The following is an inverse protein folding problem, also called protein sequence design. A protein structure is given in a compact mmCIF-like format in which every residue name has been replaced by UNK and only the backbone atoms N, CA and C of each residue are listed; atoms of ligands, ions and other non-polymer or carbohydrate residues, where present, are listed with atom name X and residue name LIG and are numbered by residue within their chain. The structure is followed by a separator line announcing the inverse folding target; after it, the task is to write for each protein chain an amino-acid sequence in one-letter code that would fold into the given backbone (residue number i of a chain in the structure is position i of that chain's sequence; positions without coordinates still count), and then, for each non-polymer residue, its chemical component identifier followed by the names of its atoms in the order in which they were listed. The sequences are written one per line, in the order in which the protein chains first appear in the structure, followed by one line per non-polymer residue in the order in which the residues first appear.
data_IF_147153332771
#
_entry.id   IF_147153332771
#
_cell.length_a   1.000
_cell.length_b   1.000
_cell.length_c   1.000
_cell.angle_alpha   90.00
_cell.angle_beta   90.00
_cell.angle_gamma   90.00
#
_symmetry.space_group_name_H-M   'P 1'
#
loop_
_entity.id
_entity.type
_entity.pdbx_description
1 polymer ?
#
# COMPACT_ATOMS: atom_id res chain seq x y z
N UNK A 1 17.30 -17.73 -3.20
CA UNK A 1 17.35 -16.46 -3.47
C UNK A 1 16.37 -16.17 -4.94
N UNK A 2 15.33 -16.67 -5.16
CA UNK A 2 15.38 -16.39 -6.90
C UNK A 2 13.94 -15.57 -7.53
N UNK A 3 13.73 -14.77 -6.38
CA UNK A 3 12.38 -13.79 -6.91
C UNK A 3 12.12 -12.67 -6.25
N UNK A 4 13.37 -11.96 -6.23
CA UNK A 4 13.12 -10.49 -5.31
C UNK A 4 12.79 -9.70 -6.09
N UNK A 5 12.05 -8.87 -6.28
CA UNK A 5 11.28 -7.93 -6.89
C UNK A 5 10.80 -7.07 -6.13
N UNK A 6 11.20 -5.67 -6.93
CA UNK A 6 10.59 -4.11 -6.07
C UNK A 6 8.83 -4.25 -6.48
N UNK A 7 7.79 -3.70 -5.40
CA UNK A 7 6.66 -3.59 -5.10
C UNK A 7 6.70 -2.79 -7.02
N UNK A 8 6.47 -2.92 -8.15
CA UNK A 8 6.00 -1.92 -8.92
C UNK A 8 4.53 -0.90 -8.83
N UNK A 9 4.12 -1.15 -7.95
CA UNK A 9 2.58 -0.32 -7.86
C UNK A 9 2.91 0.60 -6.71
N UNK A 10 4.20 0.86 -5.92
CA UNK A 10 4.69 1.43 -4.89
C UNK A 10 5.57 2.82 -5.66
N UNK A 11 6.48 2.03 -6.53
CA UNK A 11 7.05 2.61 -7.92
C UNK A 11 6.60 3.83 -8.44
N UNK A 12 5.26 3.42 -8.46
CA UNK A 12 4.62 4.70 -9.42
C UNK A 12 4.22 5.66 -8.86
N UNK A 13 4.20 5.78 -7.57
CA UNK A 13 4.08 6.86 -6.58
C UNK A 13 5.78 7.91 -6.84
N UNK A 14 6.09 9.16 -7.43
CA UNK A 14 7.14 9.99 -7.26
C UNK A 14 7.86 10.18 -6.16
N UNK A 15 7.74 10.31 -4.90
CA UNK A 15 7.95 10.36 -3.82
C UNK A 15 8.45 9.29 -2.97
N UNK A 16 7.96 7.93 -3.62
CA UNK A 16 8.63 6.88 -3.53
C UNK A 16 9.93 6.19 -4.17
N UNK A 17 9.51 6.40 -5.32
CA UNK A 17 10.89 6.28 -6.02
C UNK A 17 11.93 7.32 -5.78
N UNK A 18 11.83 8.78 -5.81
CA UNK A 18 12.77 9.17 -5.29
C UNK A 18 13.59 9.20 -3.57
N UNK A 19 13.00 8.64 -3.18
CA UNK A 19 13.37 7.98 -1.61
C UNK A 19 14.38 6.22 -2.22
N UNK A 20 13.25 5.39 -2.60
CA UNK A 20 14.22 4.68 -2.88
C UNK A 20 15.76 4.47 -3.77
N UNK A 21 15.39 5.56 -4.60
CA UNK A 21 16.55 6.29 -5.72
C UNK A 21 17.36 6.72 -4.95
N UNK A 22 17.60 7.61 -3.57
CA UNK A 22 17.95 8.08 -2.76
C UNK A 22 18.72 7.06 -1.61
N UNK A 23 17.91 6.08 -1.54
CA UNK A 23 18.61 5.05 -0.27
C UNK A 23 19.55 3.78 -1.18
N UNK A 24 19.18 3.85 -2.22
CA UNK A 24 20.43 3.32 -3.84
C UNK A 24 22.09 3.57 -3.51
N UNK A 25 21.45 4.88 -3.91
CA UNK A 25 22.48 5.91 -3.75
C UNK A 25 23.85 5.97 -2.77
N UNK A 26 22.72 6.14 -1.74
CA UNK A 26 23.57 6.07 -0.67
C UNK A 26 24.19 5.12 -0.22
N UNK A 27 23.56 3.55 -0.33
CA UNK A 27 24.30 2.74 0.48
C UNK A 27 25.37 2.36 -0.89
N UNK A 28 25.53 2.72 -2.07
CA UNK A 28 26.74 2.24 -2.84
C UNK A 28 27.82 3.61 -2.67
N UNK A 29 27.14 4.38 -1.89
CA UNK A 29 28.40 5.31 -1.65
C UNK A 29 29.04 5.60 -0.53
N UNK A 30 28.47 4.19 0.40
CA UNK A 30 28.95 4.49 2.17
C UNK A 30 29.80 2.95 1.77
N UNK A 31 29.21 1.81 1.19
CA UNK A 31 30.17 0.95 0.60
C UNK A 31 31.27 0.70 -0.58
N UNK A 32 31.21 1.20 -1.19
CA UNK A 32 32.02 1.42 -2.59
C UNK A 32 33.50 2.33 -2.01
N UNK A 33 34.60 1.80 -2.28
CA UNK A 33 35.48 0.26 -2.59
C UNK A 33 35.64 0.29 -1.31
N UNK A 34 34.75 -1.02 -0.59
CA UNK A 34 35.58 -1.71 0.66
C UNK A 34 35.98 -2.61 0.19
N UNK A 35 36.79 -3.22 1.28
CA UNK A 35 37.00 -4.83 0.61
C UNK A 35 36.49 -6.25 0.60
N UNK A 36 34.99 -5.93 0.70
CA UNK A 36 33.90 -7.27 0.58
C UNK A 36 33.72 -7.35 -0.77
N UNK A 37 33.08 -8.64 -0.95
CA UNK A 37 32.86 -9.23 -2.09
C UNK A 37 31.57 -8.39 -3.00
N UNK A 38 31.87 -8.58 -3.89
CA UNK A 38 30.63 -8.05 -4.82
C UNK A 38 29.60 -8.47 -4.42
N UNK A 39 29.44 -9.78 -3.92
CA UNK A 39 27.86 -10.77 -3.76
C UNK A 39 27.72 -10.31 -2.25
N UNK A 40 28.18 -10.13 -1.61
CA UNK A 40 27.99 -9.66 0.00
C UNK A 40 27.53 -7.93 -0.41
N UNK A 41 27.69 -7.30 -0.96
CA UNK A 41 27.65 -5.78 -1.59
C UNK A 41 25.91 -6.15 -1.99
N UNK A 42 25.99 -7.09 -3.13
CA UNK A 42 24.80 -7.37 -3.66
C UNK A 42 23.15 -8.03 -2.86
N UNK A 43 24.04 -8.69 -2.22
CA UNK A 43 22.81 -9.45 -0.93
C UNK A 43 22.22 -8.10 -0.08
N UNK A 44 23.57 -7.06 0.50
CA UNK A 44 23.16 -6.48 1.28
C UNK A 44 22.31 -5.39 0.75
N UNK A 45 22.59 -4.69 0.13
CA UNK A 45 21.55 -3.44 -0.96
C UNK A 45 20.07 -4.22 -0.77
N UNK A 46 19.86 -5.33 -1.46
CA UNK A 46 18.77 -5.35 -1.41
C UNK A 46 17.59 -5.79 -0.65
N UNK A 47 18.68 -6.37 0.59
CA UNK A 47 18.12 -6.17 1.93
C UNK A 47 18.17 -4.75 2.72
N UNK A 48 18.40 -4.22 2.60
CA UNK A 48 18.45 -2.60 2.64
C UNK A 48 16.89 -2.00 1.91
N UNK A 49 16.94 -2.35 0.99
CA UNK A 49 15.99 -2.06 -0.23
C UNK A 49 14.52 -3.10 -0.19
N UNK A 50 15.07 -3.62 0.51
CA UNK A 50 13.21 -4.63 1.52
C UNK A 50 12.81 -3.90 2.18
N UNK A 51 14.02 -3.42 3.70
CA UNK A 51 13.80 -2.79 4.65
C UNK A 51 12.99 -1.29 4.21
N UNK A 52 13.82 -0.32 3.27
CA UNK A 52 12.67 0.19 2.83
C UNK A 52 11.56 0.43 2.54
N UNK A 53 11.13 -0.51 1.78
CA UNK A 53 10.25 -1.27 0.96
C UNK A 53 8.77 -1.44 1.96
N UNK A 54 9.23 -2.20 2.86
CA UNK A 54 8.23 -2.66 3.98
C UNK A 54 8.01 -1.20 5.08
N UNK A 55 8.86 -0.14 5.16
CA UNK A 55 8.81 0.99 6.20
C UNK A 55 7.75 1.78 5.20
N UNK A 56 8.18 2.05 4.08
CA UNK A 56 6.80 2.93 3.09
C UNK A 56 5.63 2.20 3.50
N UNK A 57 5.70 1.08 3.16
CA UNK A 57 3.95 0.37 2.69
C UNK A 57 3.63 0.30 4.46
N UNK A 58 4.17 0.26 5.40
CA UNK A 58 3.62 0.06 6.47
C UNK A 58 3.42 1.25 7.22
N UNK A 59 3.86 2.55 6.46
CA UNK A 59 3.58 4.09 7.00
C UNK A 59 2.39 4.22 5.88
N UNK A 60 2.26 4.05 4.33
CA UNK A 60 0.96 4.31 4.10
C UNK A 60 -0.49 3.47 4.64
N UNK A 61 0.38 2.35 5.02
CA UNK A 61 -1.11 1.38 5.23
C UNK A 61 -1.61 2.02 6.46
N UNK A 62 -0.78 2.09 7.67
CA UNK A 62 -0.97 3.09 8.48
C UNK A 62 -1.79 4.69 8.22
N UNK A 63 -1.31 5.25 7.56
CA UNK A 63 -2.49 6.31 6.76
C UNK A 63 -3.59 5.98 6.41
N UNK A 64 -3.54 5.55 5.56
CA UNK A 64 -4.58 4.83 5.09
C UNK A 64 -5.51 4.63 6.05
N UNK A 65 -5.24 3.56 7.19
CA UNK A 65 -6.45 2.86 8.09
C UNK A 65 -6.71 4.26 8.99
N UNK A 66 -5.87 5.18 9.73
CA UNK A 66 -6.41 6.18 10.00
C UNK A 66 -7.29 7.12 8.98
N UNK A 67 -7.05 7.65 7.75
CA UNK A 67 -7.87 7.91 7.29
C UNK A 67 -9.33 7.05 6.87
N UNK A 68 -9.56 6.04 6.65
CA UNK A 68 -10.43 5.34 6.73
C UNK A 68 -11.44 5.46 7.98
N UNK A 69 -10.54 5.22 9.35
CA UNK A 69 -11.11 5.65 10.75
C UNK A 69 -11.85 6.94 11.11
N UNK A 70 -10.90 7.86 10.45
CA UNK A 70 -11.61 9.37 10.75
C UNK A 70 -12.78 9.45 9.94
N UNK A 71 -13.05 9.05 8.46
CA UNK A 71 -14.31 9.11 8.03
C UNK A 71 -15.12 8.62 8.92
N UNK A 72 -15.17 7.33 9.62
CA UNK A 72 -15.96 6.49 10.20
C UNK A 72 -16.48 7.40 11.32
N UNK A 73 -16.06 8.07 11.89
CA UNK A 73 -16.07 8.95 13.31
C UNK A 73 -16.82 10.20 12.56
N UNK A 74 -16.43 10.66 11.46
CA UNK A 74 -17.21 11.95 11.01
C UNK A 74 -18.78 11.47 10.65
N UNK A 75 -18.95 10.41 9.89
CA UNK A 75 -20.14 9.91 9.81
C UNK A 75 -20.89 9.59 11.00
N UNK A 76 -20.43 8.87 11.94
CA UNK A 76 -20.93 8.56 12.85
C UNK A 76 -21.32 9.71 13.52
N UNK A 77 -20.51 10.80 14.31
CA UNK A 77 -20.77 12.38 13.96
C UNK A 77 -22.20 12.89 13.39
N UNK A 78 -22.10 12.99 12.40
CA UNK A 78 -22.79 13.73 11.63
C UNK A 78 -24.30 13.07 11.40
N UNK A 79 -24.58 12.15 11.56
CA UNK A 79 -25.12 10.53 11.81
C UNK A 79 -26.48 11.46 12.89
N UNK A 80 -25.38 11.26 14.36
CA UNK A 80 -25.52 11.95 15.31
C UNK A 80 -26.19 13.48 15.14
N UNK A 81 -25.58 14.62 14.83
CA UNK A 81 -25.88 16.17 14.82
C UNK A 81 -27.15 15.66 13.64
N UNK A 82 -27.37 15.23 12.67
CA UNK A 82 -28.34 15.39 11.71
C UNK A 82 -29.54 14.64 12.39
N UNK A 83 -29.68 13.53 13.40
CA UNK A 83 -30.89 13.26 13.91
C UNK A 83 -31.71 14.01 15.13
N UNK A 84 -30.56 14.93 15.26
CA UNK A 84 -31.09 15.98 16.49
C UNK A 84 -31.83 17.39 15.64
N UNK A 85 -30.45 18.10 14.70
CA UNK A 85 -30.96 19.09 14.09
C UNK A 85 -31.71 19.17 12.89
N UNK A 86 -31.94 17.67 12.13
CA UNK A 86 -32.41 17.33 10.69
C UNK A 86 -32.22 18.45 9.78
N UNK A 87 -30.74 18.99 10.09
CA UNK A 87 -30.74 20.59 9.03
C UNK A 87 -30.08 19.32 7.34
N UNK A 88 -30.11 20.21 7.20
CA UNK A 88 -29.68 19.56 5.44
C UNK A 88 -28.90 19.72 5.07
N UNK A 89 -27.70 20.83 5.16
CA UNK A 89 -26.48 20.73 5.25
C UNK A 89 -25.68 19.60 6.14
N UNK A 90 -26.23 19.47 6.73
CA UNK A 90 -25.52 18.25 7.74
C UNK A 90 -25.94 16.96 7.14
N UNK A 91 -26.65 17.22 6.36
CA UNK A 91 -27.19 15.94 5.43
C UNK A 91 -26.07 15.87 4.48
N UNK A 92 -26.38 17.01 3.61
CA UNK A 92 -25.21 17.07 2.50
C UNK A 92 -24.04 16.15 2.81
N UNK A 93 -23.31 16.81 3.93
CA UNK A 93 -21.84 16.50 4.64
C UNK A 93 -21.99 14.90 4.52
N UNK A 94 -22.69 14.50 5.13
CA UNK A 94 -22.85 12.77 5.60
C UNK A 94 -22.66 12.15 4.25
N UNK A 95 -23.90 12.65 3.47
CA UNK A 95 -23.66 11.66 1.94
C UNK A 95 -22.04 11.69 1.14
N UNK A 96 -21.40 13.21 1.60
CA UNK A 96 -20.25 13.69 0.62
C UNK A 96 -19.43 12.46 1.58
N UNK A 97 -19.13 12.11 3.24
CA UNK A 97 -18.47 11.73 3.60
C UNK A 97 -18.92 9.76 3.23
N UNK A 98 -20.23 9.17 3.27
CA UNK A 98 -20.47 8.45 2.94
C UNK A 98 -19.89 7.98 1.41
N UNK A 99 -20.09 8.85 0.54
CA UNK A 99 -19.67 8.53 -0.69
C UNK A 99 -17.72 8.48 -1.26
N UNK A 100 -16.91 9.06 -0.15
CA UNK A 100 -15.58 9.05 -0.08
C UNK A 100 -15.38 7.55 0.54
N UNK A 101 -16.02 6.92 1.75
CA UNK A 101 -15.87 6.14 2.45
C UNK A 101 -16.08 4.52 1.26
N UNK A 102 -16.97 4.78 0.26
CA UNK A 102 -17.75 3.87 -0.58
C UNK A 102 -16.05 3.77 -1.78
N UNK A 103 -15.61 4.75 -2.12
CA UNK A 103 -15.03 5.07 -3.15
C UNK A 103 -13.86 3.99 -2.85
N UNK A 104 -13.43 3.89 -1.25
CA UNK A 104 -12.49 3.59 -0.94
C UNK A 104 -12.33 2.30 -0.56
N UNK A 105 -13.25 1.72 -0.67
CA UNK A 105 -13.96 0.42 -0.18
C UNK A 105 -13.68 -0.56 -1.67
N UNK A 106 -14.31 0.61 -2.76
CA UNK A 106 -14.51 0.10 -4.00
C UNK A 106 -13.23 -0.35 -4.67
N UNK A 107 -12.32 0.52 -4.29
CA UNK A 107 -10.71 0.76 -4.34
C UNK A 107 -10.77 -0.51 -4.31
N UNK A 108 -10.32 -1.02 -2.76
CA UNK A 108 -9.93 -1.76 -2.25
C UNK A 108 -10.82 -3.37 -2.82
N UNK A 109 -12.13 -3.41 -2.80
CA UNK A 109 -12.32 -4.98 -3.44
C UNK A 109 -12.16 -5.20 -4.73
N UNK A 110 -12.29 -4.05 -5.79
CA UNK A 110 -11.67 -4.05 -6.96
C UNK A 110 -10.20 -4.68 -7.19
N UNK A 111 -9.21 -3.94 -6.49
CA UNK A 111 -7.80 -4.41 -6.32
C UNK A 111 -7.86 -5.96 -6.02
N UNK A 112 -8.21 -6.48 -5.11
CA UNK A 112 -8.30 -7.73 -4.43
C UNK A 112 -9.01 -8.47 -5.33
N UNK A 113 -10.61 -8.05 -5.76
CA UNK A 113 -10.45 -8.83 -7.08
C UNK A 113 -9.56 -9.29 -8.09
N UNK A 114 -8.94 -8.50 -8.45
CA UNK A 114 -8.16 -8.52 -9.80
C UNK A 114 -6.72 -9.38 -9.42
N UNK A 115 -6.15 -9.17 -7.99
CA UNK A 115 -5.45 -9.85 -7.54
C UNK A 115 -5.64 -11.32 -7.75
N UNK A 116 -7.03 -11.64 -7.16
CA UNK A 116 -7.58 -13.17 -6.84
C UNK A 116 -7.34 -13.89 -9.00
N UNK A 117 -8.15 -13.15 -9.21
CA UNK A 117 -8.35 -13.40 -10.60
C UNK A 117 -6.59 -13.47 -11.39
N UNK A 118 -6.02 -12.86 -11.13
CA UNK A 118 -4.70 -12.69 -11.90
C UNK A 118 -4.05 -14.12 -11.18
N UNK A 119 -4.23 -14.20 -9.82
CA UNK A 119 -3.58 -15.75 -8.89
C UNK A 119 -4.51 -16.85 -9.78
N UNK A 120 -5.71 -16.84 -10.07
CA UNK A 120 -6.29 -18.12 -10.52
C UNK A 120 -6.20 -18.43 -11.95
N UNK A 121 -5.73 -17.08 -12.82
CA UNK A 121 -5.19 -17.58 -14.18
C UNK A 121 -3.44 -18.45 -14.39
N UNK A 122 -2.62 -17.36 -13.70
CA UNK A 122 -1.78 -18.04 -13.65
C UNK A 122 -1.48 -19.61 -12.97
N UNK A 123 -2.16 -20.07 -12.10
CA UNK A 123 -2.11 -21.00 -11.40
C UNK A 123 -3.29 -21.91 -11.68
N UNK A 124 -4.27 -22.04 -12.72
CA UNK A 124 -5.08 -22.99 -13.19
C UNK A 124 -4.87 -23.95 -14.09
N UNK A 125 -3.57 -23.85 -14.59
CA UNK A 125 -2.96 -24.99 -15.43
C UNK A 125 -2.05 -25.75 -14.79
N UNK A 126 -1.61 -25.69 -13.14
CA UNK A 126 -1.04 -25.76 -12.59
C UNK A 126 -1.84 -27.12 -11.49
N UNK A 127 -2.02 -27.81 -11.64
CA UNK A 127 -2.59 -29.12 -10.73
C UNK A 127 -1.74 -28.88 -9.29
N UNK A 128 -1.98 -27.76 -8.75
CA UNK A 128 -1.31 -27.61 -6.94
C UNK A 128 -2.54 -26.88 -5.98
N UNK A 129 -2.16 -27.97 -5.17
CA UNK A 129 -2.36 -27.41 -3.81
C UNK A 129 -4.32 -26.89 -3.27
N UNK A 130 -5.20 -26.67 -4.41
CA UNK A 130 -6.63 -26.06 -3.69
C UNK A 130 -6.95 -26.67 -3.80
N UNK A 131 -6.66 -27.86 -4.99
CA UNK A 131 -7.45 -29.47 -4.90
C UNK A 131 -6.56 -31.02 -4.36
N UNK A 132 -6.04 -30.73 -3.09
CA UNK A 132 -4.93 -31.29 -2.77
C UNK A 132 -5.26 -31.10 -1.04
#
# INVERSE_FOLDING_TARGET
MRNWRLQDSLLLDPEVRDHVSQALTSYFEDNFPREQSDVTIWEAHMCVIRGTQMQITARKKMEARRHTKELVDTIFHLESQHKQTQVALVYKELLEARAKLLEILASQHYQTAQWSRGFFYLHANKGGKLLA
#
